data_IF_061804508381
#
_entry.id   IF_061804508381
#
_cell.length_a   1.000
_cell.length_b   1.000
_cell.length_c   1.000
_cell.angle_alpha   90.00
_cell.angle_beta   90.00
_cell.angle_gamma   90.00
#
_symmetry.space_group_name_H-M   'P 1'
#
loop_
_entity.id
_entity.type
_entity.pdbx_description
1 polymer ?
#
# COMPACT_ATOMS: atom_id res chain seq x y z
N UNK A 1 -43.64 2.33 1.25
CA UNK A 1 -42.39 2.35 0.49
C UNK A 1 -41.55 2.82 1.05
N UNK A 2 -40.41 2.80 2.08
CA UNK A 2 -39.43 3.29 3.01
C UNK A 2 -37.97 2.68 2.47
N UNK A 3 -37.15 2.83 2.16
CA UNK A 3 -35.72 2.18 1.94
C UNK A 3 -35.38 3.12 1.18
N UNK A 4 -34.78 4.69 1.51
CA UNK A 4 -34.03 5.54 1.01
C UNK A 4 -33.53 6.47 2.16
N UNK A 5 -32.93 5.91 3.13
CA UNK A 5 -31.51 6.68 4.29
C UNK A 5 -31.23 5.45 5.28
N UNK A 6 -30.37 4.79 5.21
CA UNK A 6 -30.08 4.12 6.03
C UNK A 6 -28.78 4.63 7.40
N UNK A 7 -27.71 5.41 6.37
CA UNK A 7 -26.44 6.11 6.54
C UNK A 7 -26.68 7.71 6.87
N UNK A 8 -26.65 7.86 8.92
CA UNK A 8 -26.65 9.47 8.89
C UNK A 8 -25.45 9.95 8.54
N UNK A 9 -25.24 11.38 7.85
CA UNK A 9 -24.15 11.89 6.90
C UNK A 9 -24.30 13.15 7.86
N UNK A 10 -22.61 12.67 8.15
CA UNK A 10 -21.88 13.49 9.05
C UNK A 10 -20.84 14.81 8.37
N UNK A 11 -21.68 15.54 8.38
CA UNK A 11 -21.35 17.19 8.01
C UNK A 11 -19.46 17.45 8.97
N UNK A 12 -18.39 17.01 8.37
CA UNK A 12 -17.17 17.10 8.65
C UNK A 12 -16.74 18.57 8.91
N UNK A 13 -16.13 18.74 10.05
CA UNK A 13 -14.88 20.53 10.32
C UNK A 13 -13.65 19.98 9.67
N UNK A 14 -13.43 20.79 9.23
CA UNK A 14 -11.95 20.33 8.50
C UNK A 14 -11.28 21.70 7.64
N UNK A 15 -10.27 21.69 7.95
CA UNK A 15 -9.41 22.59 6.72
C UNK A 15 -9.62 22.41 5.30
N UNK A 16 -9.39 23.77 4.70
CA UNK A 16 -9.72 23.29 3.36
C UNK A 16 -8.62 22.57 1.93
N UNK A 17 -7.51 22.63 2.76
CA UNK A 17 -6.18 21.78 2.44
C UNK A 17 -6.63 20.39 2.65
N UNK A 18 -7.25 19.87 3.71
CA UNK A 18 -7.47 19.34 4.15
C UNK A 18 -9.09 18.06 3.23
N UNK A 19 -9.50 18.88 2.66
CA UNK A 19 -10.94 18.88 1.85
C UNK A 19 -10.90 18.21 0.70
N UNK A 20 -9.23 18.97 0.05
CA UNK A 20 -8.52 19.21 -1.26
C UNK A 20 -7.88 17.91 -1.57
N UNK A 21 -6.87 18.02 -0.53
CA UNK A 21 -6.41 16.62 -0.72
C UNK A 21 -7.09 14.85 -0.58
N UNK A 22 -8.78 14.92 0.08
CA UNK A 22 -9.33 13.76 -0.04
C UNK A 22 -9.76 13.86 -1.35
N UNK A 23 -10.26 15.22 -1.86
CA UNK A 23 -11.11 15.25 -3.09
C UNK A 23 -10.19 14.08 -4.39
N UNK A 24 -8.65 14.75 -3.95
CA UNK A 24 -7.94 14.90 -4.95
C UNK A 24 -7.40 13.23 -5.07
N UNK A 25 -7.80 12.72 -3.73
CA UNK A 25 -7.28 11.08 -3.37
C UNK A 25 -8.88 10.39 -3.52
N UNK A 26 -10.07 10.78 -3.80
CA UNK A 26 -11.46 10.05 -4.24
C UNK A 26 -11.07 10.15 -5.72
N UNK A 27 -10.68 10.85 -6.03
CA UNK A 27 -10.82 10.70 -7.61
C UNK A 27 -9.60 9.93 -8.34
N UNK A 28 -8.66 9.80 -7.78
CA UNK A 28 -7.38 9.13 -7.78
C UNK A 28 -7.72 7.60 -7.37
N UNK A 29 -8.45 7.14 -6.51
CA UNK A 29 -9.14 5.89 -6.70
C UNK A 29 -10.36 5.26 -6.82
N UNK A 30 -10.77 6.39 -8.11
CA UNK A 30 -12.09 6.33 -8.71
C UNK A 30 -13.19 6.05 -7.93
N UNK A 31 -13.61 6.78 -6.24
CA UNK A 31 -14.63 6.56 -5.64
C UNK A 31 -15.13 8.04 -4.94
N UNK A 32 -16.26 8.07 -4.39
CA UNK A 32 -16.36 8.69 -3.70
C UNK A 32 -16.16 9.89 -2.53
N UNK A 33 -15.72 11.05 -2.33
CA UNK A 33 -15.26 11.48 -1.25
C UNK A 33 -15.75 10.46 0.20
N UNK A 34 -16.96 10.40 0.34
CA UNK A 34 -17.20 9.70 1.37
C UNK A 34 -16.62 8.01 1.44
N UNK A 35 -16.63 7.36 0.77
CA UNK A 35 -16.25 6.50 0.31
C UNK A 35 -14.73 6.56 0.62
N UNK A 36 -14.04 7.42 0.21
CA UNK A 36 -12.75 7.55 0.25
C UNK A 36 -11.72 8.18 1.82
N UNK A 37 -13.40 8.29 2.92
CA UNK A 37 -13.08 8.84 4.21
C UNK A 37 -13.27 7.73 4.74
N UNK A 38 -14.61 7.13 4.69
CA UNK A 38 -14.37 5.97 5.35
C UNK A 38 -13.52 5.04 4.93
N UNK A 39 -12.58 4.34 4.03
CA UNK A 39 -11.66 3.72 3.73
C UNK A 39 -10.24 4.00 4.33
N UNK A 40 -10.25 5.21 4.47
CA UNK A 40 -8.99 5.57 5.26
C UNK A 40 -8.85 5.59 6.54
N UNK A 41 -10.30 5.69 6.70
CA UNK A 41 -10.37 5.44 8.56
C UNK A 41 -10.61 3.97 8.92
N UNK A 42 -11.38 2.94 8.19
CA UNK A 42 -11.07 1.47 7.85
C UNK A 42 -9.44 0.81 8.03
N UNK A 43 -8.32 1.70 7.36
CA UNK A 43 -7.13 1.24 7.26
C UNK A 43 -6.66 2.06 8.42
N UNK A 44 -7.11 3.15 8.72
CA UNK A 44 -6.38 3.67 10.05
C UNK A 44 -6.45 2.71 11.39
N UNK A 45 -8.04 2.43 11.72
CA UNK A 45 -7.94 1.47 12.70
C UNK A 45 -7.72 0.19 12.71
N UNK A 46 -8.01 -0.58 11.56
CA UNK A 46 -6.97 -1.67 11.41
C UNK A 46 -5.62 -1.84 11.87
N UNK A 47 -4.42 -0.47 11.53
CA UNK A 47 -3.28 -0.45 11.54
C UNK A 47 -3.27 -0.18 12.95
N UNK A 48 -4.11 0.10 13.69
CA UNK A 48 -3.96 0.04 15.21
C UNK A 48 -3.83 -0.87 16.02
N UNK A 49 -4.34 -2.23 14.71
CA UNK A 49 -4.11 -3.73 15.86
C UNK A 49 -3.10 -4.04 15.74
N UNK A 50 -2.15 -3.65 14.54
CA UNK A 50 -1.37 -4.44 14.53
C UNK A 50 -0.11 -4.31 15.23
N UNK A 51 0.82 -5.11 15.56
CA UNK A 51 1.70 -4.75 16.47
C UNK A 51 2.90 -3.58 15.93
N UNK A 52 3.42 -3.14 16.82
CA UNK A 52 4.29 -1.98 16.51
C UNK A 52 5.75 -2.42 15.80
N UNK A 53 5.57 -2.19 14.04
CA UNK A 53 7.08 -2.59 13.62
C UNK A 53 7.91 -2.25 14.66
N UNK A 54 9.17 -2.94 15.19
CA UNK A 54 9.69 -2.87 15.95
C UNK A 54 11.14 -2.26 14.88
N UNK A 55 12.17 -1.84 15.65
CA UNK A 55 13.99 -1.53 14.90
C UNK A 55 14.30 -3.11 14.45
N UNK A 56 14.31 -4.27 15.17
CA UNK A 56 14.39 -5.75 14.64
C UNK A 56 13.95 -6.14 13.48
N UNK A 57 12.30 -5.66 13.46
CA UNK A 57 11.45 -6.11 12.36
C UNK A 57 11.80 -5.37 10.64
N UNK A 58 12.37 -4.56 11.34
CA UNK A 58 13.20 -3.29 9.84
C UNK A 58 14.53 -3.71 9.33
N UNK A 59 15.26 -3.90 10.39
CA UNK A 59 16.31 -4.59 10.24
C UNK A 59 16.37 -5.97 9.27
N UNK A 60 15.50 -6.87 9.66
CA UNK A 60 15.01 -8.27 9.39
C UNK A 60 15.09 -8.28 7.47
N UNK A 61 13.91 -7.32 7.60
CA UNK A 61 13.28 -6.82 6.36
C UNK A 61 15.00 -6.31 5.11
N UNK A 62 15.25 -5.28 5.56
CA UNK A 62 16.46 -5.01 4.84
C UNK A 62 17.82 -6.19 4.73
N UNK A 63 17.25 -7.05 5.68
CA UNK A 63 18.36 -8.40 5.45
C UNK A 63 18.06 -8.81 4.16
N UNK A 64 16.86 -9.04 3.98
CA UNK A 64 15.85 -9.81 2.81
C UNK A 64 15.85 -9.25 1.82
N UNK A 65 16.31 -7.96 1.53
CA UNK A 65 16.40 -6.88 0.68
C UNK A 65 17.70 -7.06 0.05
N UNK A 66 18.52 -7.10 0.72
CA UNK A 66 20.01 -7.63 0.29
C UNK A 66 20.11 -9.03 0.44
N UNK A 67 19.56 -10.34 0.43
CA UNK A 67 19.47 -11.26 0.07
C UNK A 67 19.36 -11.29 -1.62
N UNK A 68 17.81 -10.59 -2.15
CA UNK A 68 17.03 -10.63 -3.25
C UNK A 68 17.95 -10.37 -4.61
N UNK A 69 18.63 -8.94 -4.02
CA UNK A 69 19.40 -8.74 -4.92
C UNK A 69 20.91 -9.33 -5.26
N UNK A 70 21.40 -10.16 -3.77
CA UNK A 70 22.68 -11.12 -4.56
C UNK A 70 21.97 -12.30 -4.93
N UNK A 71 20.87 -12.92 -4.92
CA UNK A 71 19.96 -13.91 -5.81
C UNK A 71 19.83 -13.34 -7.31
N UNK A 72 19.11 -12.40 -7.53
CA UNK A 72 19.23 -11.91 -8.78
C UNK A 72 20.84 -11.62 -9.61
N UNK A 73 21.77 -11.40 -8.78
CA UNK A 73 23.42 -10.97 -9.61
C UNK A 73 23.72 -12.51 -9.66
N UNK A 74 23.25 -13.36 -8.96
CA UNK A 74 23.86 -15.06 -8.72
C UNK A 74 23.20 -15.54 -9.93
N UNK A 75 21.33 -15.41 -10.30
CA UNK A 75 21.20 -15.68 -11.75
C UNK A 75 21.45 -15.22 -12.77
N UNK A 76 21.31 -13.36 -12.82
CA UNK A 76 22.17 -13.52 -13.84
C UNK A 76 23.75 -13.92 -14.16
N UNK A 77 24.43 -14.00 -13.92
CA UNK A 77 25.68 -14.82 -13.71
C UNK A 77 25.95 -16.14 -13.72
N UNK A 78 24.61 -16.65 -13.73
CA UNK A 78 24.72 -18.08 -14.10
C UNK A 78 23.88 -18.29 -15.47
N UNK A 79 23.13 -17.63 -15.81
CA UNK A 79 22.33 -17.94 -17.13
C UNK A 79 23.42 -17.34 -17.98
N UNK A 80 24.45 -16.18 -18.00
CA UNK A 80 25.66 -15.72 -18.51
C UNK A 80 26.10 -16.83 -19.00
N UNK A 81 26.70 -18.05 -17.77
CA UNK A 81 27.28 -18.84 -18.11
C UNK A 81 26.99 -20.64 -18.76
N UNK A 82 25.87 -20.46 -18.70
CA UNK A 82 24.70 -21.21 -19.20
C UNK A 82 24.28 -21.28 -20.49
N UNK A 83 24.31 -20.00 -21.05
CA UNK A 83 24.01 -19.49 -22.63
C UNK A 83 25.04 -19.56 -23.66
N UNK A 84 26.45 -20.02 -23.01
CA UNK A 84 27.61 -20.27 -24.02
C UNK A 84 27.68 -21.95 -24.27
N UNK A 85 26.76 -22.66 -24.11
CA UNK A 85 26.66 -23.94 -25.00
C UNK A 85 25.58 -24.49 -25.41
N UNK A 86 26.06 -23.45 -26.49
CA UNK A 86 25.87 -23.77 -28.09
C UNK A 86 26.93 -24.48 -28.51
N UNK A 87 27.04 -25.91 -28.66
CA UNK A 87 28.09 -26.51 -29.46
C UNK A 87 28.25 -26.87 -31.01
N UNK A 88 28.87 -26.88 -31.92
CA UNK A 88 29.08 -27.02 -32.90
C UNK A 88 28.36 -27.75 -34.20
#
# INVERSE_FOLDING_TARGET
MSSGHLHPQYNLRWPKELKEKIAQSAKKHNRSMNADIVARLEQSLANEELPTITQADKDYLTKIQSIEEKLDMIINSTDGLLGNKKAP
#
